data_IF_967743621850
#
_entry.id   IF_967743621850
#
_cell.length_a   1.000
_cell.length_b   1.000
_cell.length_c   1.000
_cell.angle_alpha   90.00
_cell.angle_beta   90.00
_cell.angle_gamma   90.00
#
_symmetry.space_group_name_H-M   'P 1'
#
loop_
_entity.id
_entity.type
_entity.pdbx_description
1 polymer ?
#
# COMPACT_ATOMS: atom_id res chain seq x y z
N UNK A 1 -22.86 -9.05 31.39
CA UNK A 1 -21.50 -9.52 30.71
C UNK A 1 -21.66 -8.88 29.15
N UNK A 2 -20.74 -7.86 28.74
CA UNK A 2 -20.19 -7.28 28.12
C UNK A 2 -19.43 -7.89 26.83
N UNK A 3 -20.38 -8.14 25.96
CA UNK A 3 -18.89 -8.96 24.63
C UNK A 3 -18.39 -8.00 24.18
N UNK A 4 -17.20 -8.36 24.43
CA UNK A 4 -16.09 -7.34 23.98
C UNK A 4 -15.73 -7.67 22.68
N UNK A 5 -16.47 -6.82 22.16
CA UNK A 5 -16.39 -7.20 20.09
C UNK A 5 -14.71 -6.95 20.10
N UNK A 6 -14.23 -7.79 19.47
CA UNK A 6 -12.66 -8.25 19.42
C UNK A 6 -11.98 -7.06 18.59
N UNK A 7 -11.54 -6.03 18.96
CA UNK A 7 -10.77 -5.08 18.64
C UNK A 7 -10.21 -5.36 17.35
N UNK A 8 -9.76 -5.63 16.06
CA UNK A 8 -8.72 -5.78 15.33
C UNK A 8 -7.90 -4.79 15.77
N UNK A 9 -6.83 -4.74 16.57
CA UNK A 9 -5.98 -3.42 16.80
C UNK A 9 -5.04 -2.58 15.56
N UNK A 10 -5.59 -1.82 15.60
CA UNK A 10 -5.43 -0.72 14.26
C UNK A 10 -4.14 -1.47 13.84
N UNK A 11 -3.27 -1.78 14.76
CA UNK A 11 -1.66 -2.28 13.69
C UNK A 11 -2.12 -3.73 12.89
N UNK A 12 -2.89 -4.38 13.28
CA UNK A 12 -2.96 -5.55 12.42
C UNK A 12 -3.31 -5.29 11.25
N UNK A 13 -4.82 -4.39 11.41
CA UNK A 13 -5.30 -3.81 10.53
C UNK A 13 -4.69 -3.00 9.71
N UNK A 14 -3.53 -1.84 9.76
CA UNK A 14 -2.78 -1.46 9.04
C UNK A 14 -1.99 -2.56 8.34
N UNK A 15 -1.08 -3.12 8.81
CA UNK A 15 -0.51 -4.56 8.41
C UNK A 15 -1.04 -5.40 7.12
N UNK A 16 -2.24 -6.16 7.72
CA UNK A 16 -3.27 -6.16 6.38
C UNK A 16 -2.85 -5.44 5.23
N UNK A 17 -3.34 -3.91 5.51
CA UNK A 17 -3.88 -3.00 4.22
C UNK A 17 -2.43 -3.02 3.50
N UNK A 18 -1.59 -2.44 4.52
CA UNK A 18 -0.40 -2.63 3.84
C UNK A 18 0.47 -4.10 2.62
N UNK A 19 0.50 -4.91 3.67
CA UNK A 19 0.61 -6.49 2.90
C UNK A 19 -0.41 -6.57 1.63
N UNK A 20 -1.27 -5.69 1.34
CA UNK A 20 -2.38 -5.55 -0.06
C UNK A 20 -2.00 -4.88 -0.52
N UNK A 21 -1.22 -3.22 -0.12
CA UNK A 21 -0.94 -2.65 -1.34
C UNK A 21 0.51 -3.09 -1.99
N UNK A 22 1.15 -4.02 -1.10
CA UNK A 22 2.38 -4.57 -1.83
C UNK A 22 2.49 -5.65 -2.64
N UNK A 23 1.30 -6.44 -2.10
CA UNK A 23 0.57 -7.44 -3.40
C UNK A 23 0.33 -6.81 -4.74
N UNK A 24 -0.54 -5.17 -4.85
CA UNK A 24 -0.75 -4.73 -5.46
C UNK A 24 0.05 -4.19 -6.55
N UNK A 25 1.26 -3.30 -5.93
CA UNK A 25 2.34 -2.66 -5.99
C UNK A 25 3.52 -4.38 -6.88
N UNK A 26 3.22 -5.73 -6.50
CA UNK A 26 4.14 -6.43 -7.62
C UNK A 26 3.19 -6.54 -8.76
N UNK A 27 1.95 -5.91 -9.29
CA UNK A 27 1.39 -6.20 -10.02
C UNK A 27 1.31 -5.27 -11.40
N UNK A 28 2.13 -5.36 -12.29
CA UNK A 28 2.27 -4.39 -13.40
C UNK A 28 1.28 -2.97 -14.31
N UNK A 29 -0.19 -4.29 -13.91
CA UNK A 29 -1.34 -2.73 -14.12
C UNK A 29 -1.93 -1.75 -13.01
N UNK A 30 -1.56 -3.08 -11.87
CA UNK A 30 -2.04 -2.22 -10.37
C UNK A 30 -1.03 -1.42 -10.09
N UNK A 31 0.33 -1.60 -10.12
CA UNK A 31 1.22 -0.78 -10.04
C UNK A 31 1.73 0.48 -11.04
N UNK A 32 0.96 0.68 -11.97
CA UNK A 32 1.25 1.71 -12.60
C UNK A 32 -0.15 2.63 -12.17
N UNK A 33 -1.21 2.17 -11.63
CA UNK A 33 -2.31 3.02 -11.10
C UNK A 33 -1.86 3.64 -9.31
N UNK A 34 -1.27 2.49 -8.64
CA UNK A 34 -1.09 3.52 -7.40
C UNK A 34 0.18 4.28 -7.68
N UNK A 35 1.24 4.56 -8.61
CA UNK A 35 2.03 5.31 -8.79
C UNK A 35 1.32 6.79 -9.32
N UNK A 36 0.19 6.55 -10.28
CA UNK A 36 -0.66 8.42 -10.73
C UNK A 36 -0.77 7.95 -9.97
N UNK A 37 -1.72 7.52 -8.56
CA UNK A 37 -2.28 7.87 -7.58
C UNK A 37 -1.62 8.58 -6.57
N UNK A 38 -0.39 8.26 -6.07
CA UNK A 38 0.36 8.52 -5.24
C UNK A 38 1.34 9.80 -5.57
N UNK A 39 1.23 9.98 -7.07
CA UNK A 39 2.05 11.20 -7.70
C UNK A 39 0.83 12.64 -8.05
N UNK A 40 -0.57 11.75 -7.90
CA UNK A 40 -1.31 12.93 -7.73
C UNK A 40 -1.55 12.93 -6.06
N UNK A 41 -0.93 12.53 -5.10
CA UNK A 41 -1.33 12.61 -3.94
C UNK A 41 0.27 13.05 -3.03
N UNK A 42 0.86 13.67 -2.98
CA UNK A 42 2.43 13.81 -1.92
C UNK A 42 2.23 12.94 -0.61
N UNK A 43 1.25 13.38 -0.18
CA UNK A 43 1.06 13.02 1.00
C UNK A 43 0.81 11.04 1.30
N UNK A 44 0.57 10.95 0.33
CA UNK A 44 -0.20 9.31 0.16
C UNK A 44 1.67 8.39 -0.41
N UNK A 45 2.41 9.20 -1.12
CA UNK A 45 3.33 8.82 -1.31
C UNK A 45 4.23 8.56 -0.46
N UNK A 46 4.41 9.82 0.40
CA UNK A 46 5.33 10.13 1.89
C UNK A 46 4.50 8.79 2.72
N UNK A 47 3.43 8.48 3.01
CA UNK A 47 3.02 7.38 3.83
C UNK A 47 3.11 6.21 3.12
N UNK A 48 3.48 5.93 2.25
CA UNK A 48 3.21 4.22 1.36
C UNK A 48 4.41 4.18 0.58
N UNK A 49 5.69 4.89 0.76
CA UNK A 49 6.68 4.89 -0.03
C UNK A 49 7.36 4.08 -0.49
N UNK A 50 7.58 2.89 0.79
CA UNK A 50 8.39 1.44 0.11
C UNK A 50 6.79 0.88 -1.03
N UNK A 51 5.69 0.42 -1.07
CA UNK A 51 4.44 0.35 -1.67
C UNK A 51 4.90 1.05 -2.82
N UNK A 52 5.09 2.70 -2.62
CA UNK A 52 5.91 3.26 -4.57
C UNK A 52 6.86 2.91 -5.14
N UNK A 53 8.14 2.79 -4.15
CA UNK A 53 9.32 1.69 -4.89
C UNK A 53 9.06 0.69 -5.89
N UNK A 54 8.12 -0.50 -4.76
CA UNK A 54 7.97 -1.88 -5.68
C UNK A 54 7.10 -1.20 -6.21
N UNK A 55 6.28 -0.51 -6.65
CA UNK A 55 5.28 -0.39 -7.52
C UNK A 55 6.66 0.44 -9.11
N UNK A 56 7.12 1.23 -8.76
CA UNK A 56 7.67 1.68 -9.91
C UNK A 56 9.27 0.73 -10.09
N UNK A 57 9.92 0.09 -9.05
CA UNK A 57 10.40 -1.44 -9.52
C UNK A 57 9.88 -2.56 -10.54
N UNK A 58 8.57 -2.83 -10.37
CA UNK A 58 7.73 -3.51 -10.92
C UNK A 58 7.48 -3.14 -12.81
N UNK A 59 7.14 -1.34 -12.36
CA UNK A 59 6.85 -1.22 -13.87
C UNK A 59 8.34 -0.25 -14.76
N UNK A 60 9.72 -1.13 -14.18
CA UNK A 60 10.81 -0.97 -14.74
C UNK A 60 10.98 0.66 -14.96
N UNK A 61 10.33 1.42 -13.95
CA UNK A 61 10.78 2.80 -13.80
C UNK A 61 11.67 2.82 -12.81
N UNK A 62 12.43 1.80 -11.66
CA UNK A 62 13.76 2.20 -11.32
C UNK A 62 14.11 0.85 -11.46
N UNK A 63 15.48 1.59 -12.16
CA UNK A 63 16.84 0.98 -12.79
C UNK A 63 17.94 1.33 -11.51
#
# INVERSE_FOLDING_TARGET
MVKVKTFITDNQWQRKQHQLLMQMASDPEQAKKLVRKMDENPDLRQGLWDVYCEAMNTIGLLD
#
